data_IF_074993720487
#
_entry.id   IF_074993720487
#
_cell.length_a   1.000
_cell.length_b   1.000
_cell.length_c   1.000
_cell.angle_alpha   90.00
_cell.angle_beta   90.00
_cell.angle_gamma   90.00
#
_symmetry.space_group_name_H-M   'P 1'
#
loop_
_entity.id
_entity.type
_entity.pdbx_description
1 polymer ?
#
# COMPACT_ATOMS: atom_id res chain seq x y z
N UNK A 1 -13.48 -14.74 7.24
CA UNK A 1 -13.44 -14.30 5.76
C UNK A 1 -12.86 -12.97 5.86
N UNK A 2 -12.81 -11.89 5.90
CA UNK A 2 -11.51 -11.19 5.74
C UNK A 2 -10.14 -11.37 6.40
N UNK A 3 -9.68 -12.24 7.41
CA UNK A 3 -8.59 -12.40 7.63
C UNK A 3 -7.94 -13.34 6.59
N UNK A 4 -8.33 -14.37 5.94
CA UNK A 4 -7.48 -15.25 4.60
C UNK A 4 -7.33 -14.19 3.73
N UNK A 5 -8.21 -13.20 3.10
CA UNK A 5 -8.32 -11.89 2.30
C UNK A 5 -7.13 -11.18 2.54
N UNK A 6 -6.85 -10.59 3.83
CA UNK A 6 -5.89 -10.21 4.30
C UNK A 6 -4.46 -10.64 4.24
N UNK A 7 -4.43 -12.00 4.77
CA UNK A 7 -3.29 -13.02 4.90
C UNK A 7 -2.98 -13.26 3.22
N UNK A 8 -3.41 -13.62 2.29
CA UNK A 8 -3.35 -13.62 0.88
C UNK A 8 -2.53 -12.59 0.44
N UNK A 9 -3.50 -10.75 0.42
CA UNK A 9 -2.82 -9.53 0.14
C UNK A 9 -0.94 -9.67 0.76
N UNK A 10 -1.06 -9.88 2.64
CA UNK A 10 0.07 -9.78 3.25
C UNK A 10 1.30 -10.69 2.37
N UNK A 11 0.89 -11.99 1.16
CA UNK A 11 1.86 -12.94 1.00
C UNK A 11 2.00 -12.63 -0.43
N UNK A 12 1.33 -12.29 -1.28
CA UNK A 12 0.85 -11.60 -2.45
C UNK A 12 2.27 -11.63 -3.45
N UNK A 13 2.97 -12.12 -3.92
CA UNK A 13 4.41 -11.50 -4.71
C UNK A 13 4.36 -11.65 -6.30
N UNK A 14 3.34 -12.19 -6.83
CA UNK A 14 3.29 -12.71 -8.50
C UNK A 14 2.87 -11.74 -9.09
N UNK A 15 3.88 -11.22 -10.01
CA UNK A 15 4.12 -10.34 -10.46
C UNK A 15 2.79 -10.54 -12.45
N UNK A 16 2.71 -11.91 -12.62
CA UNK A 16 2.26 -12.64 -13.87
C UNK A 16 1.37 -11.51 -14.38
N UNK A 17 1.65 -10.95 -15.36
CA UNK A 17 0.86 -10.44 -16.53
C UNK A 17 0.10 -11.00 -17.22
N UNK A 18 0.03 -10.59 -18.89
CA UNK A 18 -0.88 -11.40 -19.24
C UNK A 18 -0.35 -12.75 -19.70
N UNK A 19 -0.86 -13.87 -19.69
CA UNK A 19 -0.87 -15.43 -20.11
C UNK A 19 -1.67 -15.77 -21.26
N UNK A 20 -1.63 -15.98 -22.26
CA UNK A 20 -2.20 -16.11 -23.46
C UNK A 20 -3.72 -17.14 -23.35
N UNK A 21 -3.09 -18.11 -22.29
CA UNK A 21 -4.48 -19.21 -22.23
C UNK A 21 -5.19 -18.70 -21.06
N UNK A 22 -4.75 -17.85 -20.25
CA UNK A 22 -5.38 -17.30 -19.00
C UNK A 22 -5.90 -16.42 -18.96
N UNK A 23 -5.61 -15.13 -20.36
CA UNK A 23 -5.39 -13.77 -19.26
C UNK A 23 -4.84 -12.80 -18.68
N UNK A 24 -5.57 -11.77 -18.49
CA UNK A 24 -4.59 -11.03 -17.37
C UNK A 24 -4.51 -11.59 -15.78
N UNK A 25 -3.58 -11.89 -15.43
CA UNK A 25 -3.22 -12.94 -14.38
C UNK A 25 -2.91 -11.78 -12.92
N UNK A 26 -2.15 -10.78 -13.05
CA UNK A 26 -1.99 -9.76 -11.99
C UNK A 26 -3.08 -9.76 -10.78
N UNK A 27 -2.76 -10.42 -10.08
CA UNK A 27 -2.92 -10.93 -8.34
C UNK A 27 -3.00 -9.55 -7.74
N UNK A 28 -1.73 -8.74 -7.85
CA UNK A 28 -1.60 -7.55 -6.97
C UNK A 28 -2.73 -6.40 -7.48
N UNK A 29 -2.93 -6.30 -8.76
CA UNK A 29 -4.30 -6.16 -9.06
C UNK A 29 -5.66 -6.03 -8.30
N UNK A 30 -5.60 -7.53 -8.59
CA UNK A 30 -6.80 -8.26 -8.24
C UNK A 30 -6.86 -8.33 -6.34
N UNK A 31 -5.77 -7.87 -5.66
CA UNK A 31 -5.62 -7.87 -4.49
C UNK A 31 -6.43 -6.73 -4.32
N UNK A 32 -5.21 -5.62 -4.56
CA UNK A 32 -5.92 -4.38 -4.91
C UNK A 32 -7.60 -4.03 -4.60
N UNK A 33 -8.58 -5.12 -5.66
CA UNK A 33 -9.79 -4.46 -5.84
C UNK A 33 -10.60 -5.14 -4.74
N UNK A 34 -9.70 -6.57 -4.03
CA UNK A 34 -10.11 -7.17 -2.94
C UNK A 34 -10.21 -6.30 -1.61
N UNK A 35 -8.83 -5.50 -1.52
CA UNK A 35 -9.10 -4.76 -0.44
C UNK A 35 -9.83 -3.72 -0.59
N UNK A 36 -10.22 -2.93 -1.83
CA UNK A 36 -11.11 -1.70 -1.91
C UNK A 36 -12.45 -2.43 -1.67
N UNK A 37 -13.09 -3.10 -1.94
CA UNK A 37 -13.90 -4.05 -1.51
C UNK A 37 -14.47 -4.34 -0.17
N UNK A 38 -13.20 -4.88 0.66
CA UNK A 38 -13.18 -4.94 1.80
C UNK A 38 -13.18 -3.69 2.57
N UNK A 39 -12.50 -2.51 2.70
CA UNK A 39 -12.96 -1.04 3.26
C UNK A 39 -13.99 -0.53 2.67
N UNK A 40 -14.98 -0.91 1.77
CA UNK A 40 -16.16 -0.30 1.21
C UNK A 40 -17.01 -1.16 2.05
N UNK A 41 -16.74 -2.23 2.38
CA UNK A 41 -18.09 -3.31 2.75
C UNK A 41 -18.91 -2.46 4.15
N UNK A 42 -20.21 -3.15 4.58
CA UNK A 42 -20.90 -2.49 5.69
C UNK A 42 -20.37 -3.15 7.25
N UNK A 43 -19.55 -4.48 6.74
CA UNK A 43 -19.13 -5.34 8.33
C UNK A 43 -17.60 -5.19 8.54
N UNK A 44 -17.09 -3.95 8.01
CA UNK A 44 -15.52 -3.25 7.97
C UNK A 44 -15.83 -2.70 9.43
N UNK A 45 -15.10 -3.21 10.38
CA UNK A 45 -14.66 -2.15 11.67
C UNK A 45 -13.44 -1.50 11.85
N UNK A 46 -13.30 -0.93 12.78
CA UNK A 46 -12.38 0.10 13.04
C UNK A 46 -11.24 -1.04 13.54
N UNK A 47 -10.88 -2.04 14.14
CA UNK A 47 -9.37 -2.96 14.48
C UNK A 47 -8.94 -3.25 13.35
N UNK A 48 -9.74 -3.64 12.04
CA UNK A 48 -9.45 -3.86 11.19
C UNK A 48 -8.80 -3.31 9.80
N UNK A 49 -8.67 -1.82 9.84
CA UNK A 49 -7.70 -0.57 9.39
C UNK A 49 -6.70 -0.96 9.74
N UNK A 50 -6.40 -1.42 10.96
CA UNK A 50 -4.72 -1.66 11.32
C UNK A 50 -4.42 -3.27 10.63
N UNK A 51 -5.08 -3.99 10.45
CA UNK A 51 -5.17 -5.29 9.99
C UNK A 51 -5.23 -5.10 8.43
N UNK A 52 -5.74 -4.28 8.10
CA UNK A 52 -5.62 -4.46 6.20
C UNK A 52 -4.28 -2.89 6.12
N UNK A 53 -4.03 -2.04 6.84
CA UNK A 53 -2.67 -1.58 6.70
C UNK A 53 -1.33 -2.06 7.29
N UNK A 54 -1.78 -3.18 8.29
CA UNK A 54 -0.40 -4.00 8.19
C UNK A 54 -0.18 -5.03 6.95
N UNK A 55 -1.30 -5.50 6.20
CA UNK A 55 -1.14 -6.29 5.24
C UNK A 55 -0.71 -5.77 3.83
N UNK A 56 -1.17 -4.88 3.77
CA UNK A 56 -0.49 -3.61 2.53
C UNK A 56 0.89 -3.48 2.80
N UNK A 57 1.36 -2.85 4.16
CA UNK A 57 2.82 -2.78 4.30
C UNK A 57 3.35 -4.67 4.23
N UNK A 58 3.26 -5.42 4.75
CA UNK A 58 3.61 -6.53 4.60
C UNK A 58 3.86 -6.77 3.01
N UNK A 59 2.65 -6.65 2.47
CA UNK A 59 2.89 -6.81 0.24
C UNK A 59 4.13 -5.77 0.34
N UNK A 60 4.28 -5.43 0.23
CA UNK A 60 4.61 -3.73 -0.39
C UNK A 60 6.98 -4.20 0.61
N UNK A 61 7.09 -4.47 1.18
CA UNK A 61 8.12 -5.10 1.66
C UNK A 61 8.93 -6.14 1.48
N UNK A 62 7.84 -7.34 1.02
CA UNK A 62 8.13 -8.64 -0.11
C UNK A 62 8.53 -8.78 -1.24
N UNK A 63 8.24 -7.30 -1.93
CA UNK A 63 8.15 -7.03 -3.25
C UNK A 63 9.55 -6.62 -3.50
N UNK A 64 9.97 -7.92 -4.70
CA UNK A 64 11.12 -7.72 -5.52
C UNK A 64 11.52 -7.02 -6.40
N UNK A 65 10.07 -6.49 -6.88
CA UNK A 65 10.28 -5.80 -8.52
C UNK A 65 9.50 -4.99 -8.28
N UNK A 66 10.03 -4.10 -9.24
CA UNK A 66 8.98 -2.78 -9.38
C UNK A 66 7.60 -3.29 -9.87
N UNK A 67 6.64 -2.73 -9.36
CA UNK A 67 5.53 -2.87 -10.08
C UNK A 67 4.81 -2.16 -11.48
N UNK A 68 4.59 -3.24 -12.47
CA UNK A 68 4.47 -2.76 -13.79
C UNK A 68 3.12 -2.52 -14.23
N UNK A 69 2.43 -2.62 -13.76
CA UNK A 69 0.65 -2.20 -14.21
C UNK A 69 -0.07 -1.29 -13.52
N UNK A 70 0.78 -0.30 -12.63
CA UNK A 70 0.30 0.44 -11.52
C UNK A 70 -0.55 0.16 -10.71
N UNK A 71 -0.26 -1.11 -9.49
CA UNK A 71 -0.70 -1.85 -8.80
C UNK A 71 -0.32 -1.07 -7.29
N UNK A 72 0.55 -0.10 -7.43
CA UNK A 72 0.84 0.83 -6.40
C UNK A 72 -0.02 1.45 -6.15
N UNK A 73 -0.87 2.33 -7.49
CA UNK A 73 -1.85 3.49 -7.67
C UNK A 73 -3.03 3.05 -6.93
N UNK A 74 -3.25 1.66 -7.63
CA UNK A 74 -4.57 1.00 -7.04
C UNK A 74 -4.47 1.05 -5.72
N UNK A 75 -3.49 0.29 -5.50
CA UNK A 75 -3.29 -0.15 -3.65
C UNK A 75 -3.62 1.67 -2.79
N UNK A 76 -2.80 2.69 -3.48
CA UNK A 76 -3.19 3.94 -2.60
C UNK A 76 -4.06 4.44 -2.76
N UNK A 77 -5.03 3.74 -3.53
CA UNK A 77 -6.84 4.40 -3.53
C UNK A 77 -7.64 3.43 -2.63
N UNK A 78 -6.97 2.75 -1.97
CA UNK A 78 -7.64 2.01 -1.09
C UNK A 78 -7.40 2.70 0.35
N UNK A 79 -6.11 2.95 0.28
CA UNK A 79 -6.15 3.91 1.71
C UNK A 79 -6.59 5.19 1.61
N UNK A 80 -6.20 6.00 0.71
CA UNK A 80 -7.74 7.25 0.31
C UNK A 80 -8.93 6.60 0.21
N UNK A 81 -9.35 5.81 0.00
CA UNK A 81 -10.78 5.33 0.25
C UNK A 81 -11.20 5.18 2.17
N UNK A 82 -10.22 4.43 2.40
CA UNK A 82 -10.24 4.27 4.03
C UNK A 82 -10.24 5.89 4.82
N UNK A 83 -9.46 7.04 3.76
CA UNK A 83 -9.24 8.35 4.55
C UNK A 83 -10.68 8.95 4.62
N UNK A 84 -11.31 9.01 3.09
CA UNK A 84 -12.51 9.77 2.86
C UNK A 84 -13.86 8.95 3.14
N UNK A 85 -13.85 7.93 4.23
CA UNK A 85 -14.53 7.38 4.80
C UNK A 85 -14.31 7.19 6.42
N UNK A 86 -13.58 8.51 6.56
CA UNK A 86 -12.81 8.55 8.12
C UNK A 86 -12.66 7.53 8.95
N UNK A 87 -12.49 6.13 7.69
CA UNK A 87 -11.61 4.82 8.74
C UNK A 87 -10.73 4.81 9.61
N UNK A 88 -9.54 5.74 8.43
CA UNK A 88 -7.98 5.52 8.67
C UNK A 88 -8.13 7.31 8.86
N UNK A 89 -7.51 7.66 10.35
CA UNK A 89 -7.50 9.23 10.69
C UNK A 89 -6.01 9.36 10.35
N UNK A 90 -5.36 10.93 10.25
CA UNK A 90 -4.11 11.69 9.43
C UNK A 90 -3.01 11.01 10.32
N UNK A 91 -3.27 11.16 11.65
CA UNK A 91 -1.97 10.47 12.77
C UNK A 91 -2.26 8.87 12.21
N UNK A 92 -3.03 7.75 12.24
CA UNK A 92 -2.67 6.40 11.57
C UNK A 92 -1.86 6.75 10.65
N UNK A 93 -2.35 7.55 9.41
CA UNK A 93 -1.62 7.13 8.04
C UNK A 93 -0.04 7.36 8.39
N UNK A 94 0.33 8.74 8.91
CA UNK A 94 1.65 9.38 9.43
C UNK A 94 2.48 7.79 10.07
N UNK A 95 1.96 7.92 11.23
CA UNK A 95 2.62 6.33 12.24
C UNK A 95 2.48 4.77 11.19
N UNK A 96 1.99 4.86 10.37
CA UNK A 96 1.77 3.79 8.98
C UNK A 96 2.89 4.05 7.99
N UNK A 97 3.35 5.69 7.43
CA UNK A 97 4.22 6.32 6.75
C UNK A 97 5.77 5.58 7.51
N UNK A 98 5.62 6.11 8.75
CA UNK A 98 6.73 6.02 9.80
C UNK A 98 7.29 4.55 9.80
N UNK A 99 6.36 3.63 9.81
CA UNK A 99 7.10 2.16 9.62
C UNK A 99 7.72 1.46 8.65
N UNK A 100 7.02 2.11 7.15
CA UNK A 100 8.03 2.10 6.09
C UNK A 100 9.46 2.77 6.30
N UNK A 101 9.83 4.11 7.17
CA UNK A 101 10.81 4.87 7.27
C UNK A 101 11.39 3.58 8.06
N UNK A 102 11.20 3.23 9.33
CA UNK A 102 11.76 2.62 9.97
C UNK A 102 12.35 1.42 9.31
N UNK A 103 11.82 0.55 8.48
CA UNK A 103 12.20 -0.19 7.76
C UNK A 103 13.39 0.00 7.25
N UNK A 104 12.98 0.98 5.73
CA UNK A 104 14.33 1.59 5.46
C UNK A 104 15.19 2.60 5.54
N UNK A 105 15.17 2.53 6.89
CA UNK A 105 16.30 3.43 7.48
C UNK A 105 17.74 2.42 8.54
N UNK A 106 17.02 1.23 8.48
CA UNK A 106 17.98 0.62 8.59
C UNK A 106 19.16 -0.05 8.10
N UNK A 107 20.42 -0.36 8.47
CA UNK A 107 21.54 -0.60 7.59
C UNK A 107 21.28 -2.06 6.91
N UNK A 108 20.52 -2.39 7.02
CA UNK A 108 20.08 -4.07 6.20
C UNK A 108 19.71 -3.28 4.79
N UNK A 109 19.60 -2.12 4.08
CA UNK A 109 19.30 -1.73 2.95
C UNK A 109 20.44 -1.64 1.87
N UNK A 110 21.30 -3.47 2.05
CA UNK A 110 22.08 -3.64 0.67
C UNK A 110 22.09 -4.35 -0.22
N UNK A 111 20.69 -4.27 -0.04
CA UNK A 111 19.64 -5.10 -1.62
C UNK A 111 18.98 -4.72 -2.61
N UNK A 112 18.94 -4.99 -3.25
CA UNK A 112 18.35 -4.58 -4.76
C UNK A 112 16.76 -4.51 -4.41
N UNK A 113 16.23 -5.95 -3.95
CA UNK A 113 14.87 -5.60 -3.48
C UNK A 113 14.19 -4.44 -2.83
N UNK A 114 15.13 -4.17 -1.81
CA UNK A 114 14.42 -2.90 -0.95
C UNK A 114 14.93 -1.71 -1.37
N UNK A 115 15.50 -1.53 -2.44
CA UNK A 115 15.30 -0.25 -3.21
C UNK A 115 13.85 -0.31 -4.22
N UNK A 116 13.62 -1.99 -5.10
CA UNK A 116 12.58 -1.81 -5.54
C UNK A 116 11.13 -1.61 -4.72
N UNK A 117 10.74 -2.35 -3.90
CA UNK A 117 9.75 -1.94 -2.93
C UNK A 117 9.96 -0.66 -1.99
N UNK A 118 11.04 0.15 -1.92
CA UNK A 118 10.76 0.91 -1.74
C UNK A 118 10.26 2.41 -2.81
N UNK A 119 10.78 1.97 -3.75
CA UNK A 119 10.15 2.67 -5.45
C UNK A 119 8.66 2.19 -5.38
N UNK A 120 8.09 1.20 -5.38
CA UNK A 120 6.70 0.84 -5.38
C UNK A 120 5.81 2.02 -4.41
N UNK A 121 6.73 2.02 -2.95
CA UNK A 121 5.72 2.82 -1.87
C UNK A 121 5.99 4.46 -1.99
N UNK A 122 7.21 4.69 -2.48
CA UNK A 122 7.06 6.16 -3.14
C UNK A 122 6.57 6.55 -3.97
N UNK A 123 6.31 5.56 -5.08
CA UNK A 123 5.25 5.47 -6.22
C UNK A 123 3.82 6.14 -6.17
N UNK A 124 3.45 5.15 -4.99
CA UNK A 124 2.23 4.95 -4.66
C UNK A 124 2.12 6.26 -3.25
N UNK A 125 2.89 6.45 -2.56
CA UNK A 125 2.27 7.96 -1.78
C UNK A 125 2.35 9.27 -2.92
N UNK A 126 3.31 9.33 -3.60
CA UNK A 126 3.37 10.43 -4.74
C UNK A 126 2.24 10.56 -5.67
N UNK A 127 1.30 9.33 -5.93
CA UNK A 127 -0.01 9.38 -6.42
C UNK A 127 -0.61 9.74 -5.86
N UNK A 128 -0.95 9.27 -4.16
CA UNK A 128 -1.68 9.79 -3.17
C UNK A 128 -2.16 11.82 -2.28
N UNK A 129 -0.88 12.18 -3.08
CA UNK A 129 -0.20 13.52 -3.06
C UNK A 129 -1.23 14.01 -4.01
N UNK A 130 -1.83 13.42 -5.27
CA UNK A 130 -2.32 14.00 -6.18
C UNK A 130 -3.75 14.33 -5.23
N UNK A 131 -4.36 13.93 -4.08
CA UNK A 131 -5.85 14.03 -4.07
C UNK A 131 -5.83 14.16 -3.17
N UNK A 132 -5.02 14.45 -1.66
CA UNK A 132 -4.75 15.17 -0.35
C UNK A 132 -5.05 16.48 -0.57
N UNK A 133 -5.99 16.90 0.14
CA UNK A 133 -6.31 18.44 -0.04
C UNK A 133 -5.06 19.29 1.04
N UNK A 134 -5.22 21.04 0.47
CA UNK A 134 -4.17 21.83 1.45
C UNK A 134 -4.27 21.50 2.32
N UNK A 135 -5.16 21.33 3.09
CA UNK A 135 -5.33 21.29 4.85
C UNK A 135 -4.72 20.40 5.85
N UNK A 136 -3.76 19.86 5.16
CA UNK A 136 -3.19 18.30 5.26
C UNK A 136 -1.97 18.76 5.12
N UNK A 137 -1.48 19.31 5.47
CA UNK A 137 -0.17 20.11 5.19
C UNK A 137 1.15 19.62 5.82
N UNK A 138 0.82 18.95 7.08
CA UNK A 138 1.92 17.60 7.88
C UNK A 138 2.24 16.80 7.41
N UNK A 139 0.65 15.82 6.31
CA UNK A 139 0.79 14.44 5.89
C UNK A 139 1.62 14.47 4.61
N UNK A 140 1.50 15.95 3.78
CA UNK A 140 2.22 16.40 3.06
C UNK A 140 3.62 16.53 3.16
N UNK A 141 4.07 17.23 4.19
CA UNK A 141 5.22 17.34 4.58
C UNK A 141 6.25 15.93 5.02
N UNK A 142 5.28 15.06 6.17
CA UNK A 142 5.88 13.17 6.06
C UNK A 142 5.96 12.81 4.90
N UNK A 143 5.66 12.68 3.93
CA UNK A 143 5.17 11.92 2.25
C UNK A 143 6.73 12.70 1.91
N UNK A 144 6.99 14.01 1.94
CA UNK A 144 8.21 14.33 1.42
C UNK A 144 9.40 14.05 1.81
N UNK A 145 9.57 13.97 3.72
CA UNK A 145 10.12 13.69 3.89
C UNK A 145 10.99 12.11 3.73
N UNK A 146 8.94 11.44 3.72
CA UNK A 146 10.01 9.71 3.15
C UNK A 146 10.43 10.05 1.81
N UNK A 147 10.04 10.53 1.31
CA UNK A 147 11.11 10.31 -0.44
C UNK A 147 12.13 10.89 -0.69
N UNK A 148 13.02 11.42 0.84
CA UNK A 148 14.16 11.95 0.65
C UNK A 148 14.75 11.14 1.59
N UNK A 149 14.66 10.36 2.05
CA UNK A 149 15.24 8.95 3.16
C UNK A 149 15.91 7.77 1.43
#
# INVERSE_FOLDING_TARGET
MFSLALCYVANEEDHTGYVKPYGWVHTIAHASELLLSIVKHQQMREFMVEEVLKSIYEMFIKQMEIFRDKEEKRIGLVVLEMLKRKQLSIVQLKEWIDQFKEYYASDRLLEVKDFRSKENVVNMLNYMLLFIETETLELKESIKEFNRI
#
